data_IF_532622124633
#
_entry.id   IF_532622124633
#
_cell.length_a   1.000
_cell.length_b   1.000
_cell.length_c   1.000
_cell.angle_alpha   90.00
_cell.angle_beta   90.00
_cell.angle_gamma   90.00
#
_symmetry.space_group_name_H-M   'P 1'
#
loop_
_entity.id
_entity.type
_entity.pdbx_description
1 polymer ?
#
# COMPACT_ATOMS: atom_id res chain seq x y z
N UNK A 1 -49.25 -14.18 10.59
CA UNK A 1 -48.01 -14.15 9.42
C UNK A 1 -46.36 -13.66 9.78
N UNK A 2 -46.02 -14.50 10.11
CA UNK A 2 -44.46 -14.14 10.41
C UNK A 2 -43.67 -13.49 9.06
N UNK A 3 -43.66 -12.01 9.52
CA UNK A 3 -42.72 -11.61 8.82
C UNK A 3 -41.22 -12.22 9.00
N UNK A 4 -40.63 -13.01 8.00
CA UNK A 4 -39.56 -13.69 7.81
C UNK A 4 -38.53 -12.51 7.51
N UNK A 5 -37.49 -12.21 8.73
CA UNK A 5 -36.28 -11.80 8.27
C UNK A 5 -35.38 -12.67 7.19
N UNK A 6 -35.21 -11.81 6.28
CA UNK A 6 -33.98 -12.27 4.92
C UNK A 6 -32.66 -12.24 5.50
N UNK A 7 -32.07 -12.93 6.31
CA UNK A 7 -30.54 -12.52 6.51
C UNK A 7 -30.02 -12.78 5.07
N UNK A 8 -29.43 -11.94 4.16
CA UNK A 8 -28.27 -12.38 3.39
C UNK A 8 -26.83 -12.87 4.05
N UNK A 9 -27.20 -14.21 4.41
CA UNK A 9 -25.52 -14.91 5.20
C UNK A 9 -24.58 -15.05 3.67
N UNK A 10 -24.36 -13.68 3.19
CA UNK A 10 -22.78 -13.77 2.42
C UNK A 10 -22.21 -14.09 3.18
N UNK A 11 -21.13 -15.41 2.60
CA UNK A 11 -20.13 -16.15 3.35
C UNK A 11 -19.51 -14.93 3.94
N UNK A 12 -18.95 -15.01 5.10
CA UNK A 12 -18.32 -14.45 6.17
C UNK A 12 -16.57 -14.55 5.66
N UNK A 13 -16.67 -12.94 5.51
CA UNK A 13 -15.19 -13.46 4.96
C UNK A 13 -14.07 -13.55 5.97
N UNK A 14 -14.18 -15.03 6.74
CA UNK A 14 -12.69 -14.83 7.27
C UNK A 14 -11.71 -14.25 7.47
N UNK A 15 -12.07 -13.16 7.93
CA UNK A 15 -10.45 -12.22 8.64
C UNK A 15 -9.56 -12.79 9.18
N UNK A 16 -8.53 -12.99 8.51
CA UNK A 16 -7.18 -13.66 9.55
C UNK A 16 -6.93 -12.49 10.22
N UNK A 17 -7.07 -13.32 11.33
CA UNK A 17 -6.36 -12.06 12.63
C UNK A 17 -4.62 -12.04 12.65
N UNK A 18 -4.54 -10.33 11.49
CA UNK A 18 -2.69 -10.50 11.10
C UNK A 18 -2.14 -9.84 12.40
N UNK A 19 -3.20 -9.43 13.73
CA UNK A 19 -3.11 -8.54 14.90
C UNK A 19 -2.84 -9.32 16.29
N UNK A 20 -2.07 -9.63 17.14
CA UNK A 20 -1.68 -10.48 18.06
C UNK A 20 -2.65 -9.47 19.47
N UNK A 21 -3.74 -10.05 20.08
CA UNK A 21 -4.53 -9.10 20.88
C UNK A 21 -3.96 -8.55 22.20
N UNK A 22 -3.01 -9.57 22.67
CA UNK A 22 -1.97 -10.06 23.57
C UNK A 22 -0.59 -8.98 23.88
N UNK A 23 -0.11 -8.55 22.45
CA UNK A 23 1.12 -7.71 22.50
C UNK A 23 0.73 -6.36 22.24
N UNK A 24 -0.25 -6.47 21.46
CA UNK A 24 -1.21 -5.08 20.77
C UNK A 24 -1.90 -3.99 21.80
N UNK A 25 -1.36 -2.53 21.29
CA UNK A 25 -1.99 -1.45 21.97
C UNK A 25 -3.48 -0.80 21.20
N UNK A 26 -4.94 -1.12 21.25
CA UNK A 26 -5.37 -0.18 20.57
C UNK A 26 -5.59 1.30 21.38
N UNK A 27 -5.11 2.11 20.64
CA UNK A 27 -5.40 3.48 20.70
C UNK A 27 -6.46 4.31 20.42
N UNK A 28 -7.41 4.73 21.72
CA UNK A 28 -8.67 5.64 21.60
C UNK A 28 -8.31 6.78 21.19
N UNK A 29 -9.70 7.18 20.80
CA UNK A 29 -9.73 8.65 20.12
C UNK A 29 -9.61 8.66 18.24
N UNK A 30 -10.37 10.09 17.90
CA UNK A 30 -10.68 9.98 16.60
C UNK A 30 -9.47 10.98 15.70
N UNK A 31 -9.35 9.85 14.61
CA UNK A 31 -8.13 10.84 14.04
C UNK A 31 -8.95 11.02 12.57
N UNK A 32 -8.62 12.18 12.41
CA UNK A 32 -8.89 12.70 10.97
C UNK A 32 -7.65 12.20 9.87
N UNK A 33 -8.45 11.31 9.07
CA UNK A 33 -7.10 10.95 7.63
C UNK A 33 -6.69 11.75 6.90
N UNK A 34 -5.78 12.06 6.75
CA UNK A 34 -4.91 12.92 5.63
C UNK A 34 -4.38 11.92 4.36
N UNK A 35 -5.74 12.51 3.13
CA UNK A 35 -5.90 11.68 2.09
C UNK A 35 -5.12 12.04 0.98
N UNK A 36 -4.07 13.21 1.49
CA UNK A 36 -3.39 13.93 0.85
C UNK A 36 -2.25 12.90 -0.80
N UNK A 37 -2.10 11.78 -0.18
CA UNK A 37 -1.13 10.72 -0.48
C UNK A 37 -2.01 9.79 -1.11
N UNK A 38 -3.36 9.72 -1.00
CA UNK A 38 -4.75 8.98 -1.65
C UNK A 38 -5.41 9.15 -2.45
N UNK A 39 -5.27 8.12 -3.74
CA UNK A 39 -5.94 8.04 -5.07
C UNK A 39 -7.38 8.40 -4.63
N UNK A 40 -8.37 9.12 -5.27
CA UNK A 40 -10.06 9.28 -4.94
C UNK A 40 -10.34 7.83 -5.38
N UNK A 41 -11.18 7.14 -4.89
CA UNK A 41 -11.62 5.76 -4.96
C UNK A 41 -10.63 4.68 -5.01
N UNK A 42 -9.80 4.41 -4.26
CA UNK A 42 -8.68 3.64 -3.73
C UNK A 42 -9.18 2.93 -2.44
N UNK A 43 -9.32 1.64 -2.47
CA UNK A 43 -9.58 1.23 -1.39
C UNK A 43 -8.82 1.08 -0.43
N UNK A 44 -8.57 0.73 0.87
CA UNK A 44 -7.66 0.77 1.90
C UNK A 44 -7.74 -0.62 2.69
N UNK A 45 -6.84 -1.48 2.55
CA UNK A 45 -7.15 -2.58 2.95
C UNK A 45 -6.96 -2.58 4.34
N UNK A 46 -7.49 -3.64 4.78
CA UNK A 46 -7.70 -3.76 6.34
C UNK A 46 -6.03 -3.74 6.75
N UNK A 47 -5.51 -3.38 8.09
CA UNK A 47 -4.08 -3.33 8.87
C UNK A 47 -3.43 -2.45 7.49
N UNK A 48 -3.85 -1.59 7.09
CA UNK A 48 -2.49 -0.74 5.89
C UNK A 48 -2.25 -0.09 7.52
N UNK A 49 -0.53 0.13 7.56
CA UNK A 49 -0.17 0.75 8.64
C UNK A 49 -0.63 2.13 8.13
N UNK A 50 -0.20 3.35 9.33
CA UNK A 50 -0.69 4.22 9.63
C UNK A 50 0.54 5.33 10.48
N UNK A 51 0.75 6.51 9.95
CA UNK A 51 1.62 7.37 10.74
C UNK A 51 0.56 8.40 11.52
N UNK A 52 0.71 8.59 12.60
CA UNK A 52 -0.16 9.16 13.65
C UNK A 52 0.61 10.70 13.86
N UNK A 53 -0.40 11.17 13.90
CA UNK A 53 0.14 12.58 14.74
C UNK A 53 -0.49 12.66 15.58
N UNK A 54 0.12 12.93 16.86
CA UNK A 54 -0.66 12.41 18.11
C UNK A 54 -0.98 13.79 18.85
N UNK A 55 -0.42 15.16 17.99
CA UNK A 55 -0.54 16.43 18.66
C UNK A 55 -2.22 16.73 17.77
N UNK A 56 -1.76 17.21 16.39
CA UNK A 56 -3.00 17.28 15.48
C UNK A 56 -3.77 16.44 15.36
N UNK A 57 -3.85 15.59 16.09
CA UNK A 57 -4.59 14.39 16.06
C UNK A 57 -5.72 13.94 14.28
N UNK A 58 -4.08 13.71 13.47
CA UNK A 58 -3.75 13.18 11.70
C UNK A 58 -3.74 12.13 11.33
N UNK A 59 -4.06 11.42 10.48
CA UNK A 59 -3.48 10.00 10.73
C UNK A 59 -3.36 10.15 8.73
N UNK A 60 -1.86 9.68 8.16
CA UNK A 60 -1.18 9.59 7.10
C UNK A 60 -1.08 7.86 6.71
N UNK A 61 -1.50 7.62 5.31
CA UNK A 61 -1.11 5.95 5.19
C UNK A 61 0.48 5.71 4.94
N UNK A 62 0.94 4.92 5.48
CA UNK A 62 2.38 4.80 4.72
C UNK A 62 1.99 3.81 4.38
N UNK A 63 2.30 4.28 2.57
CA UNK A 63 2.35 3.76 1.82
C UNK A 63 3.55 2.56 1.73
N UNK A 64 4.01 1.61 1.36
CA UNK A 64 4.46 0.75 0.80
C UNK A 64 4.14 -0.49 -0.35
N UNK A 65 5.26 -0.76 -1.11
CA UNK A 65 5.51 -1.25 -2.38
C UNK A 65 6.28 -2.28 -2.00
N UNK A 66 5.53 -3.60 -2.59
CA UNK A 66 6.72 -5.00 -2.58
C UNK A 66 7.36 -5.21 -4.14
N UNK A 67 8.48 -5.30 -4.47
CA UNK A 67 9.08 -5.30 -5.77
C UNK A 67 8.43 -7.02 -6.01
N UNK A 68 8.05 -7.46 -7.26
CA UNK A 68 7.78 -8.69 -7.62
C UNK A 68 8.89 -9.68 -8.60
N UNK A 69 9.65 -8.63 -8.68
CA UNK A 69 10.39 -9.76 -9.79
C UNK A 69 11.92 -8.83 -9.87
N UNK A 70 13.12 -9.38 -9.70
CA UNK A 70 14.52 -8.71 -9.35
C UNK A 70 14.69 -7.12 -10.70
N UNK A 71 14.90 -6.25 -9.68
CA UNK A 71 15.23 -5.06 -10.32
C UNK A 71 16.95 -5.28 -10.68
N UNK A 72 16.97 -4.60 -12.20
CA UNK A 72 18.32 -4.27 -11.84
C UNK A 72 18.91 -2.89 -12.81
N UNK A 73 20.01 -2.46 -12.17
CA UNK A 73 20.40 -0.96 -12.02
C UNK A 73 20.99 -1.11 -13.49
N UNK A 74 21.17 0.23 -13.80
CA UNK A 74 21.68 0.45 -15.36
C UNK A 74 20.71 1.30 -16.42
N UNK A 75 20.56 2.01 -16.04
CA UNK A 75 19.28 2.84 -17.19
C UNK A 75 17.73 2.37 -17.05
N UNK A 76 17.91 1.57 -16.53
CA UNK A 76 16.41 0.87 -16.35
C UNK A 76 15.44 1.56 -15.81
N UNK A 77 14.66 1.93 -15.82
CA UNK A 77 13.36 3.16 -16.17
C UNK A 77 12.14 1.77 -15.32
N UNK A 78 11.77 0.74 -15.61
CA UNK A 78 11.11 -0.02 -15.09
C UNK A 78 10.99 -1.08 -14.26
N UNK A 79 10.04 -0.64 -12.94
CA UNK A 79 10.01 -1.36 -11.78
C UNK A 79 8.74 -2.81 -11.34
N UNK A 80 8.54 -3.99 -11.66
CA UNK A 80 7.77 -4.23 -11.28
C UNK A 80 6.96 -4.66 -9.66
N UNK A 81 6.07 -4.43 -9.00
CA UNK A 81 5.69 -4.96 -8.17
C UNK A 81 4.38 -5.55 -7.58
N UNK A 82 4.60 -6.22 -6.66
CA UNK A 82 3.15 -7.09 -6.41
C UNK A 82 2.08 -5.74 -6.70
N UNK A 83 0.85 -6.85 -6.87
CA UNK A 83 -0.73 -6.26 -7.33
C UNK A 83 -1.28 -5.68 -5.50
N UNK A 84 -2.25 -4.70 -6.19
CA UNK A 84 -2.76 -4.17 -4.65
C UNK A 84 -2.04 -3.12 -3.79
N UNK A 85 -0.99 -2.46 -4.87
CA UNK A 85 -0.56 -1.31 -3.65
C UNK A 85 -0.97 -0.06 -3.72
N UNK A 86 -1.17 1.11 -3.09
CA UNK A 86 -1.13 2.12 -2.95
C UNK A 86 -0.59 3.01 -3.89
N UNK A 87 0.04 2.73 -4.46
CA UNK A 87 1.20 3.56 -4.88
C UNK A 87 0.59 4.48 -6.73
N UNK A 88 1.00 5.87 -6.60
CA UNK A 88 0.59 6.70 -7.39
C UNK A 88 1.32 7.48 -8.06
N UNK A 89 1.38 7.88 -9.29
CA UNK A 89 2.18 8.94 -10.21
C UNK A 89 2.35 10.10 -9.32
N UNK A 90 3.84 10.40 -9.36
CA UNK A 90 3.87 11.70 -8.61
C UNK A 90 5.22 11.03 -7.22
N UNK A 91 4.85 9.81 -6.77
CA UNK A 91 4.71 9.38 -5.36
C UNK A 91 6.61 9.01 -5.66
N UNK A 92 7.26 9.61 -4.10
CA UNK A 92 8.73 9.26 -4.33
C UNK A 92 8.76 7.65 -3.66
N UNK A 93 9.40 6.98 -4.30
CA UNK A 93 9.96 5.34 -3.90
C UNK A 93 11.05 5.28 -3.35
N UNK A 94 11.40 5.00 -2.17
CA UNK A 94 12.76 4.62 -1.70
C UNK A 94 12.64 3.36 -0.81
N UNK A 95 14.01 3.03 -0.50
CA UNK A 95 14.38 2.02 0.62
C UNK A 95 15.21 2.28 1.67
N UNK A 96 15.18 3.78 1.81
CA UNK A 96 16.48 5.05 2.71
C UNK A 96 17.69 4.86 2.16
N UNK A 97 18.56 4.50 1.53
CA UNK A 97 19.79 5.01 0.72
C UNK A 97 19.35 5.60 -0.78
N UNK A 98 18.23 5.09 -1.67
CA UNK A 98 18.20 5.34 -2.98
C UNK A 98 16.78 5.22 -2.88
N UNK A 99 16.31 5.86 -4.18
CA UNK A 99 14.36 6.29 -4.22
C UNK A 99 14.51 6.68 -5.93
N UNK A 100 13.68 6.63 -6.54
CA UNK A 100 13.23 6.93 -8.07
C UNK A 100 11.28 7.64 -7.47
N UNK A 101 11.28 8.76 -7.90
CA UNK A 101 9.82 8.59 -8.61
C UNK A 101 8.94 8.35 -9.78
N UNK A 102 7.83 7.75 -9.30
CA UNK A 102 6.89 6.80 -10.28
C UNK A 102 6.41 8.54 -11.44
N UNK A 103 6.77 7.97 -12.51
CA UNK A 103 6.30 8.88 -13.69
C UNK A 103 4.64 7.86 -14.28
N UNK A 104 4.60 6.74 -14.25
CA UNK A 104 3.72 6.13 -14.76
C UNK A 104 3.30 4.73 -14.11
N UNK A 105 2.03 4.16 -13.90
CA UNK A 105 1.64 3.04 -13.87
C UNK A 105 0.75 2.56 -14.58
N UNK A 106 1.42 0.88 -15.22
CA UNK A 106 0.62 0.09 -15.83
C UNK A 106 -0.03 -0.94 -14.48
N UNK A 107 -1.50 -0.97 -14.61
CA UNK A 107 -2.08 -2.35 -14.36
C UNK A 107 -2.61 -3.60 -15.25
N UNK A 108 -2.07 -3.22 -16.33
CA UNK A 108 -2.97 -4.13 -17.38
C UNK A 108 -2.44 -5.70 -17.25
N UNK A 109 -1.41 -5.84 -16.44
CA UNK A 109 -1.13 -7.44 -16.49
C UNK A 109 -1.93 -7.90 -14.77
N UNK A 110 -2.31 -8.97 -14.89
CA UNK A 110 -2.68 -9.67 -14.00
C UNK A 110 -2.19 -10.23 -12.70
N UNK A 111 -0.57 -10.14 -12.77
CA UNK A 111 0.37 -11.00 -12.00
C UNK A 111 0.85 -9.52 -11.75
N UNK A 112 1.22 -8.56 -11.77
CA UNK A 112 2.12 -7.37 -11.43
C UNK A 112 1.68 -6.25 -11.77
N UNK A 113 2.15 -5.12 -11.29
CA UNK A 113 1.56 -3.42 -11.77
C UNK A 113 3.34 -3.40 -12.07
N UNK A 114 3.51 -2.49 -13.39
CA UNK A 114 4.40 -2.49 -13.76
C UNK A 114 4.51 -0.39 -13.71
N UNK A 115 5.67 -0.30 -12.70
CA UNK A 115 5.99 1.24 -12.57
C UNK A 115 7.06 1.45 -13.39
N UNK A 116 6.98 2.98 -14.61
CA UNK A 116 7.95 3.54 -14.62
C UNK A 116 8.37 4.66 -13.93
N UNK A 117 10.02 4.70 -13.72
CA UNK A 117 10.55 5.69 -12.56
C UNK A 117 11.17 6.58 -13.91
N UNK A 118 10.97 8.07 -13.19
CA UNK A 118 11.49 8.87 -13.90
C UNK A 118 13.11 8.77 -14.25
N UNK A 119 13.83 8.46 -12.97
CA UNK A 119 15.20 7.80 -13.11
C UNK A 119 15.86 6.80 -12.87
N UNK A 120 16.40 5.88 -13.06
CA UNK A 120 17.12 4.68 -12.52
C UNK A 120 16.66 4.72 -11.08
N UNK A 121 16.70 3.35 -10.44
CA UNK A 121 16.62 3.59 -8.81
C UNK A 121 17.81 3.78 -8.02
N UNK A 122 19.12 3.47 -8.60
CA UNK A 122 20.49 3.37 -8.14
C UNK A 122 21.07 1.98 -7.42
N UNK A 123 19.91 1.10 -7.48
CA UNK A 123 20.91 0.13 -6.60
C UNK A 123 19.84 -1.30 -7.09
N UNK A 124 20.51 -2.03 -7.14
CA UNK A 124 19.56 -4.11 -7.47
C UNK A 124 18.69 -4.09 -6.56
N UNK A 125 17.35 -4.47 -6.75
CA UNK A 125 16.58 -4.60 -5.86
C UNK A 125 16.18 -6.48 -6.06
N UNK A 126 15.64 -7.14 -4.79
CA UNK A 126 15.85 -8.35 -4.75
C UNK A 126 13.91 -8.34 -4.89
N UNK A 127 13.87 -9.56 -5.28
CA UNK A 127 12.22 -9.79 -5.41
C UNK A 127 11.76 -10.11 -4.07
N UNK A 128 10.51 -9.56 -3.21
CA UNK A 128 10.14 -9.58 -2.27
C UNK A 128 10.48 -7.90 -1.48
N UNK A 129 11.64 -7.20 -1.65
CA UNK A 129 12.44 -5.81 -1.26
C UNK A 129 10.87 -5.49 -1.24
N UNK A 130 10.95 -4.16 0.22
CA UNK A 130 9.72 -3.38 0.41
C UNK A 130 9.76 -2.08 0.32
N UNK A 131 9.44 -1.01 -0.56
CA UNK A 131 10.04 -0.01 -0.45
C UNK A 131 8.91 1.04 -0.14
N UNK A 132 9.21 2.06 0.37
CA UNK A 132 8.27 2.74 1.42
C UNK A 132 8.50 4.35 0.13
N UNK A 133 7.23 4.97 0.22
CA UNK A 133 7.49 6.80 0.41
C UNK A 133 8.47 7.75 1.10
#
# INVERSE_FOLDING_TARGET
MAAGFKYNLEPEVEQEERYDVETGRRRRGPYKLDTTNLVVGSWLPSFTPIAADLVKKTAQVAIRVEVYEKFTTGSNTTLKIKKGSLAYKGMHLGNGAHGATINAIDKSDKAFDKLTLAADFGEDLEAGTVLYE
#
